data_IF_107372692692
#
_entry.id   IF_107372692692
#
_cell.length_a   1.000
_cell.length_b   1.000
_cell.length_c   1.000
_cell.angle_alpha   90.00
_cell.angle_beta   90.00
_cell.angle_gamma   90.00
#
_symmetry.space_group_name_H-M   'P 1'
#
loop_
_entity.id
_entity.type
_entity.pdbx_description
1 polymer ?
#
# COMPACT_ATOMS: atom_id res chain seq x y z
N UNK A 1 16.89 5.97 15.95
CA UNK A 1 16.80 6.21 14.78
C UNK A 1 15.64 6.82 13.85
N UNK A 2 15.82 8.40 13.80
CA UNK A 2 14.09 8.81 13.50
C UNK A 2 13.69 9.29 12.34
N UNK A 3 13.28 8.03 11.95
CA UNK A 3 11.98 8.20 10.59
C UNK A 3 11.16 9.40 10.37
N UNK A 4 10.82 10.13 9.80
CA UNK A 4 9.78 11.03 9.65
C UNK A 4 8.93 10.99 8.52
N UNK A 5 8.38 11.96 8.23
CA UNK A 5 7.17 12.07 7.29
C UNK A 5 8.03 12.20 5.67
N UNK A 6 9.03 13.29 6.10
CA UNK A 6 10.06 13.34 4.93
C UNK A 6 10.57 11.95 4.42
N UNK A 7 10.92 11.52 5.29
CA UNK A 7 12.13 9.80 4.57
C UNK A 7 10.87 8.97 4.23
N UNK A 8 9.38 8.87 4.13
CA UNK A 8 8.31 7.75 3.75
C UNK A 8 7.10 8.35 2.89
N UNK A 9 7.02 9.26 2.93
CA UNK A 9 5.75 10.28 2.03
C UNK A 9 6.24 10.19 0.59
N UNK A 10 7.59 10.55 0.40
CA UNK A 10 7.76 10.62 -1.45
C UNK A 10 8.26 9.42 -1.64
N UNK A 11 8.76 8.68 -0.95
CA UNK A 11 9.02 7.09 -1.26
C UNK A 11 7.46 6.02 -1.69
N UNK A 12 6.21 6.52 -0.62
CA UNK A 12 4.96 5.61 -0.92
C UNK A 12 4.76 6.88 -2.09
N UNK A 13 4.61 7.78 -2.42
CA UNK A 13 4.35 8.22 -3.46
C UNK A 13 4.95 7.56 -4.57
N UNK A 14 6.05 7.28 -4.76
CA UNK A 14 7.00 6.72 -5.72
C UNK A 14 6.37 5.39 -6.24
N UNK A 15 6.12 4.58 -5.22
CA UNK A 15 6.03 3.38 -4.72
C UNK A 15 4.04 2.94 -5.75
N UNK A 16 3.80 3.95 -5.36
CA UNK A 16 1.88 4.23 -5.99
C UNK A 16 1.82 4.78 -7.11
N UNK A 17 2.77 5.53 -7.52
CA UNK A 17 2.83 5.88 -9.00
C UNK A 17 3.56 4.84 -10.00
N UNK A 18 4.84 4.34 -9.23
CA UNK A 18 5.37 3.33 -10.74
C UNK A 18 4.56 1.55 -10.87
N UNK A 19 3.58 1.57 -9.75
CA UNK A 19 2.91 0.40 -9.77
C UNK A 19 1.18 0.94 -9.42
N UNK A 20 0.89 2.04 -10.46
CA UNK A 20 -0.66 2.17 -10.23
C UNK A 20 -1.75 1.57 -10.79
N UNK A 21 -1.73 0.39 -11.57
CA UNK A 21 -2.78 -0.42 -12.20
C UNK A 21 -2.89 -1.99 -11.17
N UNK A 22 -1.62 -2.06 -10.15
CA UNK A 22 -1.61 -3.60 -10.25
C UNK A 22 -1.29 -3.40 -8.47
N UNK A 23 -2.38 -4.08 -7.41
CA UNK A 23 -2.12 -3.45 -6.13
C UNK A 23 -1.17 -4.63 -5.43
N UNK A 24 -1.30 -5.56 -6.42
CA UNK A 24 -0.08 -7.03 -5.79
C UNK A 24 1.17 -6.50 -5.93
N UNK A 25 1.57 -5.69 -6.82
CA UNK A 25 2.68 -5.34 -7.59
C UNK A 25 3.33 -4.24 -6.71
N UNK A 26 2.36 -3.11 -6.42
CA UNK A 26 2.66 -2.06 -5.54
C UNK A 26 2.74 -2.55 -3.75
N UNK A 27 1.82 -3.43 -3.64
CA UNK A 27 2.67 -3.61 -2.11
C UNK A 27 3.53 -4.60 -1.63
N UNK A 28 4.22 -5.31 -3.04
CA UNK A 28 5.48 -5.89 -3.14
C UNK A 28 6.68 -4.83 -3.21
N UNK A 29 6.47 -4.11 -3.76
CA UNK A 29 7.26 -2.89 -4.39
C UNK A 29 7.47 -2.40 -3.29
N UNK A 30 6.21 -1.77 -2.28
CA UNK A 30 6.51 -0.84 -0.88
C UNK A 30 6.95 -1.60 0.06
N UNK A 31 6.94 -3.21 -0.15
CA UNK A 31 7.29 -3.87 1.32
C UNK A 31 8.71 -4.08 1.18
N UNK A 32 9.43 -4.25 -0.14
CA UNK A 32 10.67 -4.62 -0.38
C UNK A 32 11.77 -3.08 -0.04
N UNK A 33 10.69 -2.20 0.08
CA UNK A 33 11.86 -0.96 1.03
C UNK A 33 12.22 -0.85 1.96
N UNK A 34 11.73 -2.28 2.77
CA UNK A 34 12.11 -1.90 4.23
C UNK A 34 11.66 -1.17 5.12
N UNK A 35 12.21 -0.84 6.27
CA UNK A 35 11.43 -0.04 7.69
C UNK A 35 10.50 -0.48 7.85
N UNK A 36 9.50 0.66 7.99
CA UNK A 36 8.37 0.97 8.48
C UNK A 36 6.91 0.57 7.40
N UNK A 37 7.22 -1.05 7.41
CA UNK A 37 6.40 -1.59 5.86
C UNK A 37 4.85 -1.13 6.18
N UNK A 38 4.30 -1.82 7.16
CA UNK A 38 2.93 -1.61 7.42
C UNK A 38 2.66 0.19 7.57
N UNK A 39 3.00 0.59 7.77
CA UNK A 39 2.60 2.26 7.40
C UNK A 39 2.99 2.61 5.99
N UNK A 40 4.05 2.65 5.27
CA UNK A 40 4.27 2.53 4.31
C UNK A 40 3.29 1.94 3.39
N UNK A 41 3.17 0.40 3.37
CA UNK A 41 1.95 -0.05 2.52
C UNK A 41 0.84 -0.21 3.11
N UNK A 42 0.12 0.78 3.92
CA UNK A 42 -0.53 1.51 4.44
C UNK A 42 -1.49 2.69 3.52
N UNK A 43 -0.11 3.52 3.50
CA UNK A 43 -0.26 4.72 2.42
C UNK A 43 -0.60 4.46 1.06
N UNK A 44 0.68 3.01 0.73
CA UNK A 44 0.34 3.41 -0.64
C UNK A 44 -0.88 2.64 -1.11
N UNK A 45 -1.19 2.06 -0.77
CA UNK A 45 -2.50 0.70 -0.44
C UNK A 45 -3.55 1.61 -0.44
N UNK A 46 -3.44 2.72 0.69
CA UNK A 46 -4.62 4.03 0.71
C UNK A 46 -5.09 4.90 -0.29
N UNK A 47 -3.47 5.03 -1.57
CA UNK A 47 -3.55 6.00 -2.75
C UNK A 47 -4.15 5.11 -4.04
N UNK A 48 -3.27 3.81 -3.79
CA UNK A 48 -4.08 2.68 -4.89
C UNK A 48 -5.63 2.47 -5.09
N UNK A 49 -6.34 2.05 -3.17
CA UNK A 49 -7.65 1.76 -3.41
C UNK A 49 -8.71 2.57 -3.45
N UNK A 50 -8.08 4.35 -3.08
CA UNK A 50 -8.79 4.83 -3.61
C UNK A 50 -8.97 5.46 -4.87
N UNK A 51 -8.13 4.97 -5.72
CA UNK A 51 -8.14 4.94 -7.71
C UNK A 51 -8.97 4.51 -7.91
N UNK A 52 -8.24 3.89 -9.59
CA UNK A 52 -8.95 2.58 -10.19
C UNK A 52 -8.84 1.40 -10.09
N UNK A 53 -8.07 0.88 -9.04
CA UNK A 53 -7.41 -0.34 -8.72
C UNK A 53 -8.37 -0.93 -7.40
N UNK A 54 -9.47 -0.23 -6.89
CA UNK A 54 -10.60 -1.19 -5.82
C UNK A 54 -11.03 -2.47 -6.75
N UNK A 55 -11.34 -2.64 -7.63
CA UNK A 55 -11.26 -4.38 -8.42
C UNK A 55 -10.08 -4.93 -8.00
N UNK A 56 -9.01 -4.09 -8.45
CA UNK A 56 -7.42 -4.99 -9.13
C UNK A 56 -6.98 -5.54 -7.49
N UNK A 57 -8.09 -5.39 -6.03
CA UNK A 57 -7.39 -6.12 -5.01
C UNK A 57 -7.34 -7.69 -5.02
N UNK A 58 -6.14 -8.16 -4.88
CA UNK A 58 -6.93 -9.68 -4.60
C UNK A 58 -7.84 -10.17 -4.00
N UNK A 59 -8.83 -10.83 -4.47
CA UNK A 59 -10.00 -11.30 -3.54
C UNK A 59 -9.71 -12.55 -2.56
N UNK A 60 -8.43 -13.05 -2.51
CA UNK A 60 -7.87 -14.11 -1.22
C UNK A 60 -7.11 -12.77 -0.29
N UNK A 61 -6.64 -11.93 -0.77
CA UNK A 61 -6.06 -11.22 0.71
C UNK A 61 -7.18 -10.22 0.85
N UNK A 62 -7.94 -10.06 0.51
CA UNK A 62 -9.36 -9.06 1.12
C UNK A 62 -10.21 -10.98 1.99
N UNK A 63 -10.00 -11.77 1.84
CA UNK A 63 -10.71 -13.19 2.72
C UNK A 63 -9.34 -13.24 4.16
N UNK A 64 -7.94 -12.95 3.73
CA UNK A 64 -7.07 -13.21 4.57
C UNK A 64 -7.03 -11.69 5.50
N UNK A 65 -7.35 -10.65 5.16
CA UNK A 65 -7.91 -9.39 5.88
C UNK A 65 -8.48 -10.25 7.40
N UNK A 66 -8.38 -8.93 8.67
CA UNK A 66 -8.99 -8.96 9.53
C UNK A 66 -10.39 -8.31 8.63
N UNK A 67 -11.79 -8.96 9.47
CA UNK A 67 -12.74 -8.42 9.54
C UNK A 67 -13.13 -6.87 9.87
N UNK A 68 -13.54 -6.30 8.91
CA UNK A 68 -14.00 -4.31 9.01
C UNK A 68 -15.47 -4.68 9.40
N UNK A 69 -15.40 -4.71 10.56
CA UNK A 69 -16.76 -4.85 11.18
C UNK A 69 -17.99 -3.70 10.86
N UNK A 70 -17.70 -2.69 10.19
CA UNK A 70 -18.38 -1.08 9.86
C UNK A 70 -18.32 -1.30 8.19
N UNK A 71 -18.00 -2.40 7.50
CA UNK A 71 -18.14 -2.36 6.27
C UNK A 71 -19.05 -3.87 5.66
#
# INVERSE_FOLDING_TARGET
MDIACQDTVPFCCWCAATQSSDFSEAMWLTVAGLGDRDTTCAIVGGIIGAGSAKEAIPTEWLARREQLVWL
#
